data_IF_665557752617
#
_entry.id   IF_665557752617
#
_cell.length_a   1.000
_cell.length_b   1.000
_cell.length_c   1.000
_cell.angle_alpha   90.00
_cell.angle_beta   90.00
_cell.angle_gamma   90.00
#
_symmetry.space_group_name_H-M   'P 1'
#
loop_
_entity.id
_entity.type
_entity.pdbx_description
1 polymer ?
#
# COMPACT_ATOMS: atom_id res chain seq x y z
N UNK A 1 3.18 7.45 -7.81
CA UNK A 1 2.08 8.00 -9.26
C UNK A 1 1.38 6.80 -10.25
N UNK A 2 1.90 5.69 -10.01
CA UNK A 2 1.44 4.87 -11.30
C UNK A 2 -0.21 4.63 -10.69
N UNK A 3 -0.77 4.46 -9.40
CA UNK A 3 -2.03 4.97 -9.15
C UNK A 3 -2.56 5.52 -9.67
N UNK A 4 -2.28 6.92 -9.44
CA UNK A 4 -3.14 8.21 -10.19
C UNK A 4 -2.61 8.30 -11.42
N UNK A 5 -1.90 7.86 -12.03
CA UNK A 5 -1.00 8.31 -13.61
C UNK A 5 -0.70 7.12 -13.81
N UNK A 6 -1.73 6.11 -14.25
CA UNK A 6 -0.96 5.00 -14.57
C UNK A 6 -0.52 4.93 -16.06
N UNK A 7 -0.80 6.07 -16.70
CA UNK A 7 -0.30 5.93 -18.08
C UNK A 7 1.34 6.09 -18.59
N UNK A 8 1.54 7.53 -17.38
CA UNK A 8 2.92 7.76 -17.24
C UNK A 8 4.01 6.07 -17.10
N UNK A 9 3.84 4.83 -16.76
CA UNK A 9 4.08 3.44 -16.71
C UNK A 9 4.11 3.31 -18.36
N UNK A 10 4.97 4.24 -18.69
CA UNK A 10 5.08 3.85 -20.88
C UNK A 10 6.30 2.78 -20.83
N UNK A 11 6.45 2.69 -22.26
CA UNK A 11 7.95 1.61 -22.86
C UNK A 11 9.40 1.99 -22.11
N UNK A 12 9.28 3.38 -22.49
CA UNK A 12 10.72 3.81 -21.72
C UNK A 12 11.08 3.49 -19.99
N UNK A 13 9.77 3.93 -19.70
CA UNK A 13 10.45 3.24 -17.58
C UNK A 13 10.49 1.96 -17.53
N UNK A 14 9.35 1.00 -18.69
CA UNK A 14 9.65 -0.30 -18.11
C UNK A 14 11.22 -0.77 -19.34
N UNK A 15 11.36 -0.37 -19.89
CA UNK A 15 12.47 -0.79 -20.56
C UNK A 15 13.50 -0.23 -19.84
N UNK A 16 13.42 0.65 -18.99
CA UNK A 16 14.76 1.35 -18.36
C UNK A 16 14.93 0.25 -16.48
N UNK A 17 13.51 0.23 -16.15
CA UNK A 17 13.66 -0.90 -15.36
C UNK A 17 13.99 -2.36 -15.45
N UNK A 18 13.61 -2.94 -16.28
CA UNK A 18 14.32 -4.37 -17.11
C UNK A 18 15.74 -4.46 -17.28
N UNK A 19 15.89 -3.44 -17.63
CA UNK A 19 17.48 -2.95 -18.05
C UNK A 19 18.34 -2.73 -17.32
N UNK A 20 18.17 -2.28 -16.27
CA UNK A 20 18.93 -1.58 -15.43
C UNK A 20 19.56 -2.88 -14.22
N UNK A 21 20.95 -2.55 -13.96
CA UNK A 21 22.02 -3.66 -13.14
C UNK A 21 21.39 -3.24 -11.79
N UNK A 22 20.75 -1.99 -11.68
CA UNK A 22 20.36 -1.71 -9.66
C UNK A 22 19.49 -2.85 -9.23
N UNK A 23 19.25 -3.19 -7.80
CA UNK A 23 17.76 -3.71 -7.29
C UNK A 23 17.12 -2.24 -7.21
N UNK A 24 16.20 -2.33 -8.35
CA UNK A 24 14.91 -1.54 -7.66
C UNK A 24 13.41 -1.91 -6.81
N UNK A 25 13.11 -1.16 -5.78
CA UNK A 25 12.43 -1.56 -5.37
C UNK A 25 11.41 0.13 -5.51
N UNK A 26 10.16 -0.21 -5.65
CA UNK A 26 9.04 0.77 -6.45
C UNK A 26 7.67 0.43 -4.88
N UNK A 27 7.57 1.33 -4.35
CA UNK A 27 6.83 2.18 -3.57
C UNK A 27 5.65 2.77 -3.89
N UNK A 28 4.45 2.57 -4.05
CA UNK A 28 3.42 2.94 -4.26
C UNK A 28 1.97 3.30 -3.38
N UNK A 29 1.20 4.01 -3.59
CA UNK A 29 0.31 4.24 -2.66
C UNK A 29 -1.33 4.27 -2.84
N UNK A 30 -1.97 2.76 -2.49
CA UNK A 30 -2.82 3.04 -2.95
C UNK A 30 -3.79 2.40 -1.46
N UNK A 31 -4.70 3.10 -0.99
CA UNK A 31 -5.92 2.85 0.40
C UNK A 31 -7.33 1.81 -0.40
N UNK A 32 -7.56 1.29 -1.24
CA UNK A 32 -8.65 1.25 -1.33
C UNK A 32 -8.69 0.35 -2.67
N UNK A 33 -9.23 -1.32 -3.08
CA UNK A 33 -9.17 -1.80 -4.12
C UNK A 33 -9.66 -1.07 -5.42
N UNK A 34 -10.63 0.28 -5.08
CA UNK A 34 -11.47 0.42 -6.51
C UNK A 34 -10.30 1.76 -7.10
N UNK A 35 -9.29 1.27 -6.05
CA UNK A 35 -7.93 2.58 -6.76
C UNK A 35 -7.69 1.81 -8.00
N UNK A 36 -7.74 0.04 -8.16
CA UNK A 36 -6.95 -0.22 -8.97
C UNK A 36 -8.37 -0.61 -9.84
N UNK A 37 -8.20 0.14 -10.94
CA UNK A 37 -8.82 -0.23 -12.18
C UNK A 37 -8.23 -1.11 -13.27
N UNK A 38 -9.10 -1.51 -14.19
CA UNK A 38 -7.99 -2.19 -15.38
C UNK A 38 -6.49 -1.51 -15.87
N UNK A 39 -6.88 0.28 -15.84
CA UNK A 39 -5.52 0.48 -16.23
C UNK A 39 -4.41 0.69 -15.28
N UNK A 40 -5.06 1.09 -14.21
CA UNK A 40 -3.95 0.73 -12.97
C UNK A 40 -3.24 -0.53 -12.72
N UNK A 41 -4.38 -1.49 -12.69
CA UNK A 41 -3.99 -3.13 -12.75
C UNK A 41 -3.05 -3.63 -13.90
N UNK A 42 -3.28 -3.09 -14.95
CA UNK A 42 -1.77 -3.42 -16.51
C UNK A 42 -0.85 -2.44 -15.78
N UNK A 43 -0.83 -1.22 -15.59
CA UNK A 43 0.53 -0.89 -14.84
C UNK A 43 1.22 -0.94 -13.84
N UNK A 44 0.80 -1.40 -13.25
CA UNK A 44 1.13 -2.61 -11.79
C UNK A 44 1.96 -3.53 -12.50
N UNK A 45 1.11 -4.54 -12.91
CA UNK A 45 1.59 -5.67 -13.98
C UNK A 45 2.52 -5.49 -15.09
N UNK A 46 2.78 -4.45 -15.65
CA UNK A 46 3.87 -4.25 -16.60
C UNK A 46 4.85 -3.82 -15.19
N UNK A 47 4.97 -2.89 -14.43
CA UNK A 47 6.50 -2.65 -13.91
C UNK A 47 6.69 -4.11 -12.93
N UNK A 48 5.85 -4.92 -12.20
CA UNK A 48 5.96 -6.14 -11.66
C UNK A 48 6.68 -7.17 -12.57
N UNK A 49 7.00 -7.02 -13.79
CA UNK A 49 6.79 -7.81 -14.76
C UNK A 49 8.44 -7.70 -15.14
N UNK A 50 9.05 -6.52 -14.79
CA UNK A 50 10.35 -6.37 -15.47
C UNK A 50 11.39 -6.86 -13.90
N UNK A 51 10.88 -7.74 -13.08
CA UNK A 51 11.96 -7.94 -12.00
C UNK A 51 11.97 -7.20 -10.75
N UNK A 52 11.56 -5.86 -10.71
CA UNK A 52 11.58 -5.22 -9.66
C UNK A 52 10.36 -5.50 -8.58
N UNK A 53 10.76 -5.20 -7.51
CA UNK A 53 9.77 -5.33 -6.16
C UNK A 53 9.06 -4.28 -6.24
N UNK A 54 7.52 -4.56 -6.33
CA UNK A 54 6.76 -3.45 -6.57
C UNK A 54 6.03 -3.46 -4.76
N UNK A 55 5.66 -2.40 -3.49
CA UNK A 55 5.66 -2.36 -2.32
C UNK A 55 4.19 -1.62 -2.57
N UNK A 56 3.08 -1.95 -1.09
CA UNK A 56 2.34 -0.36 -1.30
C UNK A 56 2.21 -0.27 0.09
N UNK A 57 1.87 0.93 0.39
CA UNK A 57 1.82 1.68 1.31
C UNK A 57 0.32 2.68 1.39
N UNK A 58 -0.25 2.21 2.47
CA UNK A 58 -1.35 2.73 2.53
C UNK A 58 -1.92 3.50 3.92
N UNK A 59 -3.07 3.99 3.91
CA UNK A 59 -3.14 4.94 5.67
C UNK A 59 -4.60 4.75 5.92
N UNK A 60 -4.68 4.15 7.15
CA UNK A 60 -6.04 4.01 7.65
C UNK A 60 -6.76 5.60 7.79
N UNK A 61 -8.09 5.16 6.93
CA UNK A 61 -8.98 6.40 7.15
C UNK A 61 -10.31 5.67 7.47
N UNK A 62 -10.86 6.46 8.34
CA UNK A 62 -12.26 6.07 8.43
C UNK A 62 -13.11 6.37 7.63
N UNK A 63 -14.29 5.20 7.83
CA UNK A 63 -15.43 5.52 6.44
C UNK A 63 -15.02 5.65 5.45
N UNK A 64 -13.28 5.31 5.09
CA UNK A 64 -13.03 4.54 3.75
C UNK A 64 -12.49 3.44 3.65
N UNK A 65 -11.61 3.06 4.43
CA UNK A 65 -10.67 1.44 4.60
C UNK A 65 -10.76 0.76 6.28
N UNK A 66 -11.17 1.55 6.96
CA UNK A 66 -11.30 0.99 8.46
C UNK A 66 -12.16 -0.29 8.64
N UNK A 67 -12.52 -1.26 7.64
CA UNK A 67 -13.12 -2.21 7.99
C UNK A 67 -11.66 -3.79 7.73
N UNK A 68 -12.02 -4.85 8.12
CA UNK A 68 -11.19 -5.41 7.93
C UNK A 68 -11.62 -6.18 6.22
N UNK A 69 -12.79 -6.34 6.01
CA UNK A 69 -13.21 -6.98 4.14
C UNK A 69 -12.53 -5.80 3.63
N UNK A 70 -12.37 -4.58 3.71
CA UNK A 70 -12.19 -3.49 2.53
C UNK A 70 -10.24 -3.51 2.55
N UNK A 71 -9.70 -4.17 3.71
CA UNK A 71 -8.36 -4.51 4.08
C UNK A 71 -7.66 -5.53 2.94
N UNK A 72 -8.58 -6.60 3.19
CA UNK A 72 -8.12 -7.83 2.84
C UNK A 72 -8.55 -8.08 1.48
N UNK A 73 -9.52 -7.20 0.79
CA UNK A 73 -9.66 -7.41 -0.79
C UNK A 73 -8.43 -6.61 -1.46
N UNK A 74 -8.05 -5.24 -0.41
CA UNK A 74 -6.80 -4.71 -1.13
C UNK A 74 -5.86 -5.25 -1.28
N UNK A 75 -5.43 -6.14 -0.11
CA UNK A 75 -4.14 -6.84 -0.26
C UNK A 75 -3.82 -7.85 -1.26
N UNK A 76 -5.68 -8.49 -1.14
CA UNK A 76 -5.29 -9.52 -2.40
C UNK A 76 -5.40 -8.98 -4.22
N UNK A 77 -6.36 -7.79 -4.17
CA UNK A 77 -6.12 -6.91 -5.58
C UNK A 77 -4.43 -6.15 -5.54
N UNK A 78 -3.90 -5.93 -4.82
CA UNK A 78 -2.76 -5.32 -4.91
C UNK A 78 -1.91 -6.73 -5.22
N UNK A 79 -1.82 -7.86 -4.80
CA UNK A 79 -0.84 -9.13 -4.74
C UNK A 79 -1.52 -9.47 -6.18
N UNK A 80 -2.61 -9.68 -6.68
CA UNK A 80 -3.20 -10.01 -7.97
C UNK A 80 -2.65 -8.98 -9.01
N UNK A 81 -2.72 -8.14 -8.64
CA UNK A 81 -1.28 -6.92 -10.08
C UNK A 81 -0.13 -6.81 -9.49
N UNK A 82 1.04 -7.43 -8.68
CA UNK A 82 2.36 -7.69 -8.41
C UNK A 82 2.70 -6.88 -7.65
N UNK A 83 2.03 -6.26 -6.93
CA UNK A 83 2.26 -5.32 -5.41
C UNK A 83 2.47 -6.24 -4.46
N UNK A 84 3.01 -6.17 -3.08
CA UNK A 84 3.15 -6.81 -1.79
C UNK A 84 2.39 -5.43 -0.71
N UNK A 85 1.91 -5.62 -0.14
CA UNK A 85 1.58 -5.04 1.27
C UNK A 85 2.78 -4.65 1.97
N UNK A 86 2.81 -3.33 2.51
CA UNK A 86 4.72 -3.14 3.11
C UNK A 86 3.91 -2.07 4.91
N UNK A 87 3.19 -1.41 4.16
CA UNK A 87 2.73 -0.28 5.50
C UNK A 87 1.57 0.19 5.25
N UNK A 88 0.77 -0.03 6.43
CA UNK A 88 -0.82 0.72 7.02
C UNK A 88 -0.02 1.47 7.76
N UNK A 89 -0.12 2.79 7.11
CA UNK A 89 0.24 4.24 8.18
C UNK A 89 -1.20 4.65 9.37
N UNK A 90 -1.13 4.95 10.63
CA UNK A 90 -1.94 5.79 11.01
C UNK A 90 -1.95 7.05 10.50
N UNK A 91 -2.95 7.92 10.32
CA UNK A 91 -3.12 9.15 10.00
C UNK A 91 -2.56 10.00 10.88
N UNK A 92 -1.41 10.82 10.14
CA UNK A 92 -0.95 11.95 10.69
C UNK A 92 -2.03 12.96 11.14
N UNK A 93 -1.79 13.51 12.34
CA UNK A 93 -2.35 14.50 13.34
C UNK A 93 -2.57 15.95 12.45
N UNK A 94 -2.47 15.76 11.01
CA UNK A 94 -2.52 17.66 10.47
C UNK A 94 -3.88 17.82 10.61
N UNK A 95 -3.67 19.70 10.53
CA UNK A 95 -5.16 20.08 10.35
C UNK A 95 -6.18 20.12 9.33
N UNK A 96 -7.36 19.63 9.46
CA UNK A 96 -8.17 19.38 8.20
C UNK A 96 -8.36 17.73 8.24
N UNK A 97 -7.38 16.95 8.67
CA UNK A 97 -7.76 15.57 8.72
C UNK A 97 -8.10 14.80 9.87
N UNK A 98 -8.49 15.08 11.12
CA UNK A 98 -8.89 14.70 12.16
C UNK A 98 -10.37 13.72 11.81
N UNK A 99 -10.74 13.83 10.97
CA UNK A 99 -12.59 13.27 10.75
C UNK A 99 -11.78 11.89 9.78
N UNK A 100 -10.73 11.90 9.79
CA UNK A 100 -10.35 10.12 8.90
C UNK A 100 -9.62 9.36 10.46
N UNK A 101 -9.00 10.25 11.03
CA UNK A 101 -8.39 9.05 12.66
C UNK A 101 -9.25 8.09 12.60
N UNK A 102 -8.43 7.03 12.92
CA UNK A 102 -8.67 5.69 13.78
C UNK A 102 -8.45 5.57 14.50
N UNK A 103 -9.17 5.36 15.67
CA UNK A 103 -8.70 4.79 17.05
C UNK A 103 -7.41 3.74 17.29
N UNK A 104 -6.16 3.96 17.84
CA UNK A 104 -5.68 3.13 18.21
C UNK A 104 -5.52 1.66 18.35
N UNK A 105 -6.90 1.66 19.08
CA UNK A 105 -7.09 0.30 19.39
C UNK A 105 -8.22 -0.11 18.40
N UNK A 106 -8.68 0.45 17.77
CA UNK A 106 -9.54 0.17 16.70
C UNK A 106 -8.63 -0.41 15.48
N UNK A 107 -7.42 0.01 15.19
CA UNK A 107 -5.98 0.00 14.11
C UNK A 107 -5.68 -1.26 14.78
N UNK A 108 -5.30 -1.54 15.82
CA UNK A 108 -4.81 -2.83 16.29
C UNK A 108 -5.46 -4.36 16.26
N UNK A 109 -6.97 -3.98 16.45
CA UNK A 109 -7.58 -4.84 16.02
C UNK A 109 -8.08 -5.46 15.03
N UNK A 110 -8.16 -4.11 13.97
CA UNK A 110 -8.23 -4.41 12.39
C UNK A 110 -7.09 -5.16 12.03
N UNK A 111 -6.09 -4.96 12.52
CA UNK A 111 -5.03 -5.93 11.95
C UNK A 111 -4.65 -7.25 12.45
N UNK A 112 -5.07 -7.21 14.00
CA UNK A 112 -5.38 -8.80 14.16
C UNK A 112 -6.03 -9.19 13.70
N UNK A 113 -7.31 -9.00 12.95
CA UNK A 113 -8.38 -9.67 12.19
C UNK A 113 -7.36 -10.20 10.73
N UNK A 114 -6.83 -8.92 10.19
CA UNK A 114 -6.34 -8.95 8.79
C UNK A 114 -5.04 -10.37 8.80
N UNK A 115 -4.06 -10.79 9.77
CA UNK A 115 -3.69 -11.18 10.36
C UNK A 115 -4.46 -12.88 10.44
N UNK A 116 -5.18 -13.18 10.75
CA UNK A 116 -6.06 -14.20 10.66
C UNK A 116 -7.13 -14.78 9.62
N UNK A 117 -6.51 -14.19 8.48
CA UNK A 117 -7.16 -14.87 7.55
C UNK A 117 -6.46 -14.63 6.13
N UNK A 118 -5.43 -13.70 6.40
CA UNK A 118 -4.59 -13.65 5.31
C UNK A 118 -3.45 -14.04 5.44
N UNK A 119 -2.20 -14.73 4.29
CA UNK A 119 -0.91 -15.32 4.92
C UNK A 119 0.29 -13.92 5.31
N UNK A 120 0.83 -14.16 6.12
CA UNK A 120 1.88 -13.06 6.79
C UNK A 120 2.31 -12.10 5.56
N UNK A 121 2.81 -12.97 4.74
CA UNK A 121 3.22 -11.72 3.41
C UNK A 121 2.64 -10.40 2.96
N UNK A 122 1.16 -10.93 3.01
CA UNK A 122 -0.27 -10.15 2.84
C UNK A 122 -0.52 -9.56 3.90
N UNK A 123 -0.12 -9.41 4.94
CA UNK A 123 -0.12 -8.17 6.26
C UNK A 123 0.66 -7.26 6.53
N UNK A 124 -0.38 -5.95 6.23
CA UNK A 124 0.90 -4.36 6.55
C UNK A 124 1.56 -4.46 7.61
N UNK A 125 2.41 -4.12 7.92
CA UNK A 125 2.93 -3.46 9.24
C UNK A 125 2.28 -2.10 9.55
N UNK A 126 1.41 -2.25 10.58
CA UNK A 126 0.78 -1.12 11.05
C UNK A 126 1.73 -0.30 11.57
N UNK A 127 1.97 1.40 11.63
CA UNK A 127 3.28 1.93 11.55
C UNK A 127 2.62 3.24 12.07
N UNK A 128 3.55 4.21 12.58
CA UNK A 128 3.55 5.80 12.89
C UNK A 128 4.36 6.43 12.63
N UNK A 129 4.28 7.42 12.21
CA UNK A 129 5.50 8.40 12.22
C UNK A 129 5.08 9.37 12.96
N UNK A 130 6.61 9.17 13.85
CA UNK A 130 6.82 10.23 15.35
C UNK A 130 7.78 11.08 14.69
N UNK A 131 7.67 12.56 14.91
CA UNK A 131 8.13 13.39 14.64
C UNK A 131 9.80 13.26 15.39
N UNK A 132 10.81 13.67 14.94
CA UNK A 132 12.00 13.46 15.76
C UNK A 132 12.57 12.06 15.98
N UNK A 133 11.93 10.71 15.73
CA UNK A 133 12.21 9.75 15.39
C UNK A 133 13.16 9.73 13.97
N UNK A 134 14.46 8.18 14.38
CA UNK A 134 15.11 7.74 12.97
C UNK A 134 13.88 7.11 12.19
N UNK A 135 13.49 6.24 12.64
CA UNK A 135 11.95 5.80 11.86
C UNK A 135 11.13 5.75 11.96
N UNK A 136 10.51 4.84 11.06
CA UNK A 136 8.78 4.97 11.34
C UNK A 136 8.29 3.52 12.98
N UNK A 137 7.72 4.24 13.67
CA UNK A 137 7.05 3.35 14.69
C UNK A 137 6.49 2.16 14.40
N UNK A 138 6.87 0.90 14.56
CA UNK A 138 5.98 -0.21 14.15
C UNK A 138 5.04 -0.30 15.36
N UNK A 139 3.87 -0.74 15.36
CA UNK A 139 2.68 -0.70 16.64
C UNK A 139 2.37 -2.51 16.43
N UNK A 140 1.96 -2.69 14.76
CA UNK A 140 1.50 -3.92 14.95
C UNK A 140 2.11 -5.06 13.44
#
# INVERSE_FOLDING_TARGET
>A
FPIVLPERVDTGLVELLATTRLRVVLVVHCNHAQEIDRIVDTALCRLSSTGITVLNQSVLLDGVNDDADTLVELSRRLFAAGALPYYLHELDRVAGAAHFEVEASRALELIATIRSRLPGYLVPRLVRETPGTLSKTVLA
#
